data_IF_498906074458
#
_entry.id   IF_498906074458
#
_cell.length_a   1.000
_cell.length_b   1.000
_cell.length_c   1.000
_cell.angle_alpha   90.00
_cell.angle_beta   90.00
_cell.angle_gamma   90.00
#
_symmetry.space_group_name_H-M   'P 1'
#
loop_
_entity.id
_entity.type
_entity.pdbx_description
1 polymer ?
#
# COMPACT_ATOMS: atom_id res chain seq x y z
N UNK A 1 13.94 32.05 30.74
CA UNK A 1 13.53 30.64 30.16
C UNK A 1 13.86 29.66 31.70
N UNK A 2 13.15 28.85 31.78
CA UNK A 2 13.40 28.04 33.19
C UNK A 2 14.62 26.70 32.57
N UNK A 3 15.15 26.39 33.40
CA UNK A 3 15.51 25.74 32.96
C UNK A 3 15.67 24.17 33.36
N UNK A 4 15.58 23.14 32.18
CA UNK A 4 15.18 22.17 31.93
C UNK A 4 15.67 20.98 32.56
N UNK A 5 15.23 20.62 33.73
CA UNK A 5 15.66 19.92 34.93
C UNK A 5 15.93 18.57 34.19
N UNK A 6 17.26 18.20 33.55
CA UNK A 6 17.72 16.63 33.14
C UNK A 6 17.57 15.72 34.61
N UNK A 7 17.35 14.50 34.13
CA UNK A 7 17.12 13.88 35.34
C UNK A 7 18.20 13.34 35.46
N UNK A 8 19.26 12.90 36.05
CA UNK A 8 20.23 12.00 36.80
C UNK A 8 20.54 10.44 36.07
N UNK A 9 21.35 10.38 35.86
CA UNK A 9 21.52 8.82 35.34
C UNK A 9 20.89 7.65 36.31
N UNK A 10 21.36 8.31 37.47
CA UNK A 10 20.54 7.15 38.80
C UNK A 10 19.41 7.39 38.85
N UNK A 11 18.58 8.65 38.66
CA UNK A 11 17.11 8.78 38.87
C UNK A 11 16.78 7.96 37.38
N UNK A 12 17.34 8.11 35.86
CA UNK A 12 16.68 7.45 34.73
C UNK A 12 17.00 5.97 34.85
N UNK A 13 17.63 5.30 35.78
CA UNK A 13 17.46 3.70 36.01
C UNK A 13 16.87 3.22 37.22
N UNK A 14 16.82 4.35 37.88
CA UNK A 14 15.42 4.29 39.24
C UNK A 14 14.21 3.73 38.74
N UNK A 15 13.67 5.21 37.50
CA UNK A 15 12.49 5.27 37.18
C UNK A 15 12.24 3.94 35.56
N UNK A 16 12.80 4.07 35.32
CA UNK A 16 13.19 2.29 34.21
C UNK A 16 13.10 1.18 34.93
N UNK A 17 13.96 0.69 36.30
CA UNK A 17 13.46 -0.28 37.19
C UNK A 17 11.82 -0.20 37.55
N UNK A 18 11.29 1.13 38.06
CA UNK A 18 9.84 1.04 38.43
C UNK A 18 8.63 0.57 37.31
N UNK A 19 9.08 1.35 36.49
CA UNK A 19 8.33 0.37 34.92
C UNK A 19 8.53 -0.65 34.34
N UNK A 20 9.79 -1.59 34.83
CA UNK A 20 10.17 -2.94 34.26
C UNK A 20 9.14 -3.53 35.37
N UNK A 21 8.87 -3.46 36.34
CA UNK A 21 8.63 -3.99 37.79
C UNK A 21 6.89 -3.76 37.77
N UNK A 22 6.37 -2.49 37.25
CA UNK A 22 4.85 -2.41 36.82
C UNK A 22 4.53 -3.27 35.81
N UNK A 23 5.52 -3.58 34.65
CA UNK A 23 4.85 -4.51 33.48
C UNK A 23 4.76 -5.80 34.15
N UNK A 24 6.05 -6.27 34.89
CA UNK A 24 5.99 -7.74 35.26
C UNK A 24 4.31 -7.99 35.97
N UNK A 25 4.80 -6.81 36.68
CA UNK A 25 2.95 -6.97 37.53
C UNK A 25 1.71 -7.25 36.92
N UNK A 26 2.08 -6.68 35.74
CA UNK A 26 0.51 -6.91 35.09
C UNK A 26 0.58 -7.87 33.84
N UNK A 27 1.59 -8.58 33.77
CA UNK A 27 1.76 -9.72 32.95
C UNK A 27 0.84 -10.59 33.28
N UNK A 28 -0.03 -11.00 32.54
CA UNK A 28 -0.55 -12.51 32.55
C UNK A 28 -2.44 -11.75 33.45
N UNK A 29 -2.36 -10.53 33.68
CA UNK A 29 -3.40 -10.22 34.65
C UNK A 29 -5.19 -10.02 33.59
N UNK A 30 -4.46 -10.03 32.49
CA UNK A 30 -5.39 -10.55 30.97
C UNK A 30 -5.93 -11.61 30.98
N UNK A 31 -5.31 -12.70 31.42
CA UNK A 31 -5.92 -14.13 31.51
C UNK A 31 -7.23 -14.23 32.62
N UNK A 32 -7.07 -13.55 33.58
CA UNK A 32 -7.80 -13.56 34.82
C UNK A 32 -9.86 -13.14 34.16
N UNK A 33 -9.47 -12.15 33.04
CA UNK A 33 -10.51 -11.93 32.68
C UNK A 33 -10.97 -12.87 31.45
N UNK A 34 -10.39 -13.38 30.44
CA UNK A 34 -10.26 -13.88 29.47
C UNK A 34 -10.80 -15.37 30.05
N UNK A 35 -11.79 -15.63 31.23
CA UNK A 35 -12.50 -16.96 31.32
C UNK A 35 -13.11 -17.27 30.06
N UNK A 36 -12.59 -18.67 28.73
CA UNK A 36 -12.99 -19.39 28.05
C UNK A 36 -14.26 -20.30 29.10
N UNK A 37 -15.57 -19.95 28.53
CA UNK A 37 -16.53 -20.81 28.87
C UNK A 37 -16.38 -21.22 27.74
N UNK A 38 -15.93 -23.05 27.96
CA UNK A 38 -16.74 -24.16 27.17
C UNK A 38 -15.65 -25.33 27.84
N UNK A 39 -16.63 -26.14 28.09
CA UNK A 39 -16.03 -27.81 28.54
C UNK A 39 -14.97 -27.90 27.12
N UNK A 40 -14.03 -28.20 27.19
CA UNK A 40 -13.22 -29.86 26.33
C UNK A 40 -12.51 -30.17 26.84
N UNK A 41 -12.01 -31.22 26.46
CA UNK A 41 -11.42 -32.58 27.65
C UNK A 41 -9.39 -32.28 26.61
N UNK A 42 -9.03 -32.23 27.78
CA UNK A 42 -7.50 -32.45 27.94
C UNK A 42 -6.60 -33.22 26.33
N UNK A 43 -5.59 -32.46 26.01
CA UNK A 43 -4.54 -32.59 25.77
C UNK A 43 -2.97 -32.13 26.47
N UNK A 44 -2.51 -32.65 27.04
CA UNK A 44 -1.27 -32.26 27.48
C UNK A 44 -0.18 -32.61 26.47
N UNK A 45 0.90 -31.22 25.94
CA UNK A 45 1.80 -31.80 25.66
C UNK A 45 3.04 -30.61 25.77
N UNK A 46 3.98 -31.40 26.77
CA UNK A 46 5.38 -30.42 26.93
C UNK A 46 5.92 -30.17 25.63
N UNK A 47 6.55 -29.08 24.79
CA UNK A 47 7.58 -28.86 24.14
C UNK A 47 8.32 -27.92 23.88
N UNK A 48 9.43 -28.79 24.59
CA UNK A 48 10.59 -28.42 24.94
C UNK A 48 11.16 -27.03 24.07
N UNK A 49 12.01 -26.00 24.69
CA UNK A 49 12.99 -25.30 24.48
C UNK A 49 13.84 -25.29 23.81
N UNK A 50 14.16 -24.52 22.12
CA UNK A 50 15.80 -25.20 21.66
C UNK A 50 16.20 -23.83 20.95
N UNK A 51 17.26 -23.09 21.41
CA UNK A 51 17.65 -22.37 20.94
C UNK A 51 19.27 -22.68 19.80
N UNK A 52 19.17 -22.38 18.85
CA UNK A 52 20.68 -22.96 18.12
C UNK A 52 21.13 -21.68 17.44
N UNK A 53 21.98 -21.05 17.77
CA UNK A 53 22.90 -20.03 16.99
C UNK A 53 23.46 -20.49 16.01
N UNK A 54 23.64 -20.26 14.48
CA UNK A 54 24.51 -20.28 13.38
C UNK A 54 25.27 -19.32 13.15
N UNK A 55 26.73 -18.45 13.26
CA UNK A 55 27.37 -17.31 13.09
C UNK A 55 28.27 -18.60 12.07
N UNK A 56 28.75 -17.90 10.85
CA UNK A 56 30.15 -17.83 10.07
C UNK A 56 30.06 -17.96 8.56
N UNK A 57 30.20 -16.71 8.05
CA UNK A 57 31.03 -16.57 6.85
C UNK A 57 31.45 -17.92 6.34
N UNK A 58 30.92 -17.70 4.76
CA UNK A 58 32.39 -17.36 4.15
C UNK A 58 32.13 -16.60 2.26
N UNK A 59 33.11 -16.11 2.47
CA UNK A 59 33.29 -15.16 1.07
C UNK A 59 33.88 -15.65 0.03
N UNK A 60 34.17 -15.46 -1.13
CA UNK A 60 34.93 -15.75 -2.28
C UNK A 60 34.33 -16.37 -3.64
N UNK A 61 33.74 -15.59 -4.67
CA UNK A 61 34.32 -14.80 -5.47
C UNK A 61 34.85 -15.97 -6.86
N UNK A 62 34.08 -15.85 -8.13
CA UNK A 62 35.04 -16.30 -9.16
C UNK A 62 34.33 -15.59 -10.31
N UNK A 63 35.26 -14.75 -11.34
CA UNK A 63 35.17 -13.98 -12.10
C UNK A 63 34.48 -14.99 -13.52
N UNK A 64 34.25 -13.25 -14.79
CA UNK A 64 34.24 -13.51 -16.21
C UNK A 64 35.54 -14.46 -16.73
N UNK A 65 34.38 -14.85 -17.75
CA UNK A 65 34.96 -14.28 -19.32
C UNK A 65 34.92 -15.46 -20.53
N UNK A 66 34.73 -15.07 -21.48
CA UNK A 66 34.79 -15.65 -23.24
C UNK A 66 34.17 -16.65 -23.36
N UNK A 67 33.73 -16.54 -24.17
CA UNK A 67 33.71 -17.12 -25.74
C UNK A 67 33.26 -16.14 -26.93
N UNK A 68 34.29 -16.19 -27.75
CA UNK A 68 33.86 -14.92 -29.27
C UNK A 68 33.36 -16.33 -29.91
N UNK A 69 33.18 -16.00 -30.78
CA UNK A 69 33.45 -16.73 -32.43
C UNK A 69 32.63 -16.09 -33.38
N UNK A 70 33.51 -15.70 -34.70
CA UNK A 70 33.17 -14.36 -35.66
C UNK A 70 32.54 -15.41 -37.04
N UNK A 71 32.29 -14.27 -38.14
CA UNK A 71 31.55 -14.34 -39.08
C UNK A 71 31.35 -15.57 -39.88
N UNK A 72 30.45 -15.84 -40.49
CA UNK A 72 30.32 -15.04 -42.17
C UNK A 72 28.66 -15.32 -42.65
N UNK A 73 28.40 -14.47 -43.73
CA UNK A 73 27.61 -14.05 -44.95
C UNK A 73 26.61 -14.97 -44.95
N UNK A 74 25.12 -14.96 -45.54
CA UNK A 74 24.25 -14.79 -46.84
C UNK A 74 24.78 -15.33 -47.91
N UNK A 75 23.86 -15.87 -49.23
CA UNK A 75 22.32 -15.40 -49.09
C UNK A 75 21.32 -16.31 -49.82
N UNK A 76 19.99 -16.10 -49.56
CA UNK A 76 19.09 -16.35 -50.76
C UNK A 76 18.21 -17.75 -50.95
N UNK A 77 16.76 -17.45 -50.77
CA UNK A 77 16.07 -17.73 -52.00
C UNK A 77 14.17 -17.15 -51.48
N UNK A 78 13.66 -16.76 -52.48
CA UNK A 78 12.17 -16.49 -52.49
C UNK A 78 11.25 -17.36 -51.90
N UNK A 79 10.10 -16.89 -51.56
CA UNK A 79 8.58 -17.18 -51.58
C UNK A 79 7.72 -16.66 -51.46
N UNK A 80 6.54 -16.05 -51.90
CA UNK A 80 5.43 -15.65 -51.64
C UNK A 80 4.62 -15.99 -50.60
N UNK A 81 3.67 -15.40 -50.35
CA UNK A 81 2.73 -14.98 -49.35
C UNK A 81 1.67 -15.90 -49.69
N UNK A 82 0.76 -16.19 -48.83
CA UNK A 82 -0.58 -14.76 -49.05
C UNK A 82 -1.22 -14.44 -47.26
N UNK A 83 -1.79 -13.34 -47.13
CA UNK A 83 -2.21 -12.81 -46.28
C UNK A 83 -3.25 -13.99 -45.47
N UNK A 84 -3.72 -13.74 -44.18
CA UNK A 84 -4.90 -13.61 -43.73
C UNK A 84 -4.55 -13.33 -42.29
N UNK A 85 -6.09 -12.53 -42.04
CA UNK A 85 -6.37 -11.42 -41.18
C UNK A 85 -6.72 -11.96 -40.53
N UNK A 86 -6.07 -12.18 -39.01
CA UNK A 86 -6.44 -12.75 -38.18
C UNK A 86 -6.12 -11.36 -36.34
N UNK A 87 -7.08 -10.79 -36.52
CA UNK A 87 -7.38 -9.92 -34.86
C UNK A 87 -6.22 -8.75 -34.67
N UNK A 88 -6.21 -7.88 -34.86
CA UNK A 88 -5.64 -6.79 -33.75
C UNK A 88 -6.59 -6.45 -32.91
N UNK A 89 -6.72 -6.97 -31.75
CA UNK A 89 -8.08 -6.82 -30.65
C UNK A 89 -7.12 -6.59 -29.49
N UNK A 90 -5.77 -7.49 -29.41
CA UNK A 90 -5.13 -7.55 -27.99
C UNK A 90 -4.92 -6.32 -27.89
N UNK A 91 -4.61 -4.99 -28.94
CA UNK A 91 -3.18 -4.17 -28.34
C UNK A 91 -3.95 -2.95 -27.75
N UNK A 92 -5.22 -2.53 -28.42
CA UNK A 92 -6.09 -1.70 -27.73
C UNK A 92 -6.66 -1.40 -26.36
N UNK A 93 -6.75 -3.37 -26.03
CA UNK A 93 -7.85 -3.48 -24.99
C UNK A 93 -6.36 -3.06 -23.89
N UNK A 94 -5.39 -3.24 -23.53
CA UNK A 94 -4.30 -3.27 -23.06
C UNK A 94 -3.91 -1.79 -22.50
N UNK A 95 -4.12 -0.85 -23.55
CA UNK A 95 -3.62 0.75 -23.67
C UNK A 95 -4.44 1.25 -22.41
N UNK A 96 -5.82 0.96 -22.91
CA UNK A 96 -6.94 1.39 -22.80
C UNK A 96 -7.18 1.17 -20.44
N UNK A 97 -6.88 -0.22 -20.53
CA UNK A 97 -6.46 -0.87 -19.42
C UNK A 97 -5.28 -0.11 -18.55
N UNK A 98 -4.48 0.71 -19.01
CA UNK A 98 -3.55 0.75 -18.70
C UNK A 98 -4.08 2.57 -18.09
N UNK A 99 -4.24 3.32 -19.17
CA UNK A 99 -4.90 4.65 -18.72
C UNK A 99 -6.10 4.41 -17.63
N UNK A 100 -6.52 3.55 -17.12
CA UNK A 100 -7.54 4.01 -16.41
C UNK A 100 -6.83 3.89 -14.53
N UNK A 101 -5.48 3.17 -14.38
CA UNK A 101 -5.03 3.54 -13.28
C UNK A 101 -4.10 4.89 -13.08
N UNK A 102 -3.83 5.67 -14.37
CA UNK A 102 -2.87 6.90 -14.46
C UNK A 102 -3.86 7.90 -13.83
N UNK A 103 -3.80 8.73 -11.84
CA UNK A 103 -4.28 9.82 -11.71
C UNK A 103 -4.93 10.76 -12.59
N UNK A 104 -3.92 10.61 -13.48
CA UNK A 104 -4.56 11.77 -14.51
C UNK A 104 -6.03 11.99 -15.59
N UNK A 105 -6.07 10.71 -15.78
CA UNK A 105 -6.96 10.33 -16.45
C UNK A 105 -8.25 10.42 -15.48
N UNK A 106 -7.94 10.53 -13.93
CA UNK A 106 -9.48 10.16 -13.26
C UNK A 106 -10.67 10.96 -13.14
N UNK A 107 -10.35 12.86 -13.43
CA UNK A 107 -11.15 13.46 -13.65
C UNK A 107 -11.94 13.46 -14.46
N UNK A 108 -12.01 12.61 -15.83
CA UNK A 108 -12.48 12.30 -16.75
C UNK A 108 -13.36 10.89 -17.46
N UNK A 109 -12.85 10.32 -16.23
CA UNK A 109 -13.92 9.16 -16.27
C UNK A 109 -14.81 8.79 -16.30
N UNK A 110 -15.69 8.04 -16.61
CA UNK A 110 -16.74 7.48 -16.83
C UNK A 110 -17.43 6.15 -15.61
N UNK A 111 -18.51 6.76 -14.90
CA UNK A 111 -18.54 5.82 -14.02
C UNK A 111 -18.23 4.65 -13.52
N UNK A 112 -18.51 3.71 -14.82
CA UNK A 112 -18.66 2.46 -15.16
C UNK A 112 -16.67 2.37 -14.73
N UNK A 113 -15.69 3.14 -15.41
CA UNK A 113 -14.39 3.20 -14.96
C UNK A 113 -13.77 3.48 -13.70
N UNK A 114 -14.34 4.46 -13.18
CA UNK A 114 -14.26 4.41 -11.66
C UNK A 114 -15.01 3.86 -10.80
N UNK A 115 -15.90 2.50 -11.13
CA UNK A 115 -16.05 1.58 -10.45
C UNK A 115 -15.17 0.22 -10.46
N UNK A 116 -14.51 0.15 -11.61
CA UNK A 116 -13.72 -0.94 -11.73
C UNK A 116 -12.27 -0.35 -10.90
N UNK A 117 -11.88 0.87 -11.23
CA UNK A 117 -11.06 1.90 -10.04
C UNK A 117 -10.78 1.41 -8.74
N UNK A 118 -12.01 1.86 -8.29
CA UNK A 118 -12.81 1.83 -7.00
C UNK A 118 -12.38 0.15 -6.10
N UNK A 119 -12.52 -0.84 -7.30
CA UNK A 119 -12.62 -1.97 -7.09
C UNK A 119 -11.27 -2.42 -6.86
N UNK A 120 -10.71 -2.48 -7.93
CA UNK A 120 -9.29 -3.32 -7.95
C UNK A 120 -8.83 -2.37 -7.11
N UNK A 121 -8.39 -1.09 -6.69
CA UNK A 121 -7.69 0.12 -6.38
C UNK A 121 -6.92 0.43 -7.18
N UNK A 122 -5.37 1.45 -6.14
CA UNK A 122 -4.48 1.37 -6.64
C UNK A 122 -3.44 0.57 -6.83
N UNK A 123 -2.88 0.57 -8.21
CA UNK A 123 -1.73 -1.01 -8.67
C UNK A 123 -0.79 -0.02 -8.00
N UNK A 124 0.39 -0.97 -7.91
CA UNK A 124 1.58 0.03 -7.10
C UNK A 124 2.61 -1.14 -7.93
N UNK A 125 3.46 -0.30 -9.01
CA UNK A 125 4.20 -1.36 -10.11
C UNK A 125 5.18 -1.64 -8.84
N UNK A 126 6.11 -2.52 -8.63
CA UNK A 126 7.21 -2.82 -8.29
C UNK A 126 8.71 -2.77 -9.16
N UNK A 127 9.75 -2.30 -8.83
CA UNK A 127 10.57 -1.87 -9.13
C UNK A 127 10.86 -0.89 -10.29
N UNK A 128 10.26 -0.28 -10.00
CA UNK A 128 10.06 1.64 -10.78
C UNK A 128 11.37 2.02 -10.33
N UNK A 129 12.50 2.53 -11.19
CA UNK A 129 12.98 3.28 -11.23
C UNK A 129 12.58 5.11 -11.43
N UNK A 130 12.31 5.75 -10.40
CA UNK A 130 11.86 7.00 -9.93
C UNK A 130 13.25 8.04 -10.80
N UNK A 131 12.48 9.01 -11.58
CA UNK A 131 12.98 9.87 -12.14
C UNK A 131 14.00 11.07 -11.23
N UNK A 132 14.75 11.04 -11.22
CA UNK A 132 15.56 11.99 -10.18
C UNK A 132 15.44 13.72 -10.78
N UNK A 133 14.95 14.25 -10.20
CA UNK A 133 14.43 15.95 -10.03
C UNK A 133 15.84 16.80 -9.90
N UNK A 134 16.02 18.02 -10.48
CA UNK A 134 16.52 19.40 -10.41
C UNK A 134 17.59 19.27 -9.35
N UNK A 135 17.96 18.28 -8.06
CA UNK A 135 18.05 18.20 -6.65
C UNK A 135 18.72 16.96 -6.71
N UNK A 136 18.52 16.06 -7.86
CA UNK A 136 19.01 14.42 -7.49
C UNK A 136 18.36 13.74 -6.57
N UNK A 137 17.00 14.10 -6.33
CA UNK A 137 16.15 13.74 -5.44
C UNK A 137 15.00 13.04 -6.40
N UNK A 138 14.35 11.91 -5.89
CA UNK A 138 13.48 11.18 -6.56
C UNK A 138 12.83 9.60 -5.27
N UNK A 139 11.45 9.82 -5.69
CA UNK A 139 10.30 9.43 -5.00
C UNK A 139 11.05 7.62 -4.05
N UNK A 140 11.18 7.40 -3.41
CA UNK A 140 11.37 5.84 -2.68
C UNK A 140 10.46 4.86 -2.17
N UNK A 141 10.65 3.67 -2.25
CA UNK A 141 9.71 3.15 -1.82
C UNK A 141 9.57 3.44 -0.61
N UNK A 142 10.41 3.92 0.12
CA UNK A 142 10.19 4.04 2.08
C UNK A 142 9.21 4.68 1.72
N UNK A 143 8.86 5.76 1.60
CA UNK A 143 7.35 6.68 1.07
C UNK A 143 6.02 5.95 1.44
N UNK A 144 5.75 4.84 0.65
CA UNK A 144 4.79 4.01 0.81
C UNK A 144 4.49 3.84 1.99
N UNK A 145 5.76 3.13 3.17
CA UNK A 145 5.35 2.89 4.29
C UNK A 145 5.67 3.57 5.21
N UNK A 146 4.66 3.63 6.50
CA UNK A 146 4.85 4.40 7.85
C UNK A 146 5.52 3.72 8.71
N UNK A 147 6.53 3.92 10.09
CA UNK A 147 6.21 3.26 11.10
C UNK A 147 5.50 4.18 11.73
N UNK A 148 4.80 3.46 12.88
CA UNK A 148 3.98 3.53 13.90
C UNK A 148 4.88 3.94 15.52
N UNK A 149 4.32 4.30 16.10
CA UNK A 149 5.05 4.32 17.85
C UNK A 149 5.99 3.05 18.10
N UNK A 150 4.68 2.27 17.99
CA UNK A 150 4.82 0.61 18.42
C UNK A 150 5.92 -0.38 17.55
N UNK A 151 7.05 0.41 16.37
CA UNK A 151 7.20 -0.09 16.01
C UNK A 151 6.73 -0.67 14.75
N UNK A 152 5.59 -1.02 14.61
CA UNK A 152 4.83 -1.80 13.37
C UNK A 152 4.86 -0.61 11.98
N UNK A 153 5.18 -1.53 11.07
CA UNK A 153 5.36 -0.69 9.44
C UNK A 153 3.53 -0.57 8.74
N UNK A 154 3.57 0.44 8.58
CA UNK A 154 1.98 0.09 8.09
C UNK A 154 1.88 0.72 6.31
N UNK A 155 1.64 0.01 5.45
CA UNK A 155 1.60 0.39 4.44
C UNK A 155 0.41 1.60 4.02
N UNK A 156 1.25 2.57 3.07
CA UNK A 156 0.17 3.48 2.82
C UNK A 156 -0.52 3.03 1.03
N UNK A 157 -1.59 2.01 1.38
CA UNK A 157 -2.06 1.53 0.09
C UNK A 157 -2.85 2.73 -0.83
N UNK A 158 -3.17 3.96 0.00
CA UNK A 158 -3.97 5.04 -0.88
C UNK A 158 -2.88 6.22 -1.64
N UNK A 159 -1.59 5.65 -1.56
CA UNK A 159 -0.11 6.45 -2.13
C UNK A 159 -0.23 6.03 -3.62
N UNK A 160 -0.15 7.25 -4.76
CA UNK A 160 -0.01 6.65 -5.94
C UNK A 160 1.12 7.67 -6.57
N UNK A 161 1.64 6.81 -7.67
CA UNK A 161 2.67 7.71 -8.39
C UNK A 161 2.29 7.59 -9.50
N UNK A 162 2.42 8.93 -9.96
CA UNK A 162 2.08 8.96 -11.74
C UNK A 162 3.35 9.14 -12.13
N UNK A 163 3.84 8.20 -13.61
CA UNK A 163 5.54 8.48 -14.39
C UNK A 163 5.14 9.53 -15.30
N UNK A 164 4.16 9.84 -16.02
CA UNK A 164 3.55 10.58 -17.23
C UNK A 164 4.11 12.22 -16.56
N UNK A 165 3.60 12.37 -15.55
CA UNK A 165 3.65 13.62 -14.70
C UNK A 165 5.17 13.64 -13.22
N UNK A 166 6.02 12.46 -13.30
CA UNK A 166 6.34 12.63 -12.08
C UNK A 166 6.20 13.52 -10.59
N UNK A 167 4.39 12.82 -10.18
CA UNK A 167 4.25 13.23 -8.83
C UNK A 167 3.41 12.25 -8.59
N UNK A 168 3.21 12.45 -7.07
CA UNK A 168 2.28 11.18 -6.17
C UNK A 168 0.91 12.22 -5.77
N UNK A 169 0.07 11.43 -5.66
CA UNK A 169 -1.10 11.72 -5.42
C UNK A 169 -1.73 10.87 -4.43
N UNK A 170 -2.83 11.06 -3.67
CA UNK A 170 -3.86 10.36 -2.91
C UNK A 170 -4.91 9.52 -3.87
N UNK A 171 -4.96 8.59 -3.52
CA UNK A 171 -6.13 7.98 -4.84
C UNK A 171 -7.45 8.29 -4.11
N UNK A 172 -8.09 7.78 -2.57
CA UNK A 172 -9.32 8.28 -2.29
C UNK A 172 -9.25 9.86 -2.58
N UNK A 173 -8.61 10.88 -2.20
CA UNK A 173 -8.79 11.88 -2.04
C UNK A 173 -8.80 12.67 -3.50
N UNK A 174 -7.98 12.10 -4.14
CA UNK A 174 -8.49 12.56 -5.88
C UNK A 174 -9.63 12.30 -6.30
N UNK A 175 -10.30 11.50 -5.93
CA UNK A 175 -11.50 10.32 -6.50
C UNK A 175 -12.44 10.97 -5.95
N UNK A 176 -12.94 11.10 -4.67
CA UNK A 176 -13.49 11.91 -3.93
C UNK A 176 -13.79 13.03 -3.73
N UNK A 177 -12.92 13.87 -4.25
CA UNK A 177 -12.42 15.30 -4.62
C UNK A 177 -13.94 16.17 -3.67
N UNK A 178 -13.72 16.59 -2.68
CA UNK A 178 -14.84 17.77 -1.93
C UNK A 178 -14.27 18.93 -2.00
N UNK A 179 -15.16 19.90 -2.11
CA UNK A 179 -14.56 21.06 -2.47
C UNK A 179 -13.61 21.99 -1.52
N UNK A 180 -13.47 21.25 -0.23
CA UNK A 180 -12.91 21.34 0.73
C UNK A 180 -11.62 20.97 0.89
N UNK A 181 -11.10 19.70 -0.09
CA UNK A 181 -9.89 19.59 0.10
C UNK A 181 -8.77 20.50 -0.74
N UNK A 182 -7.84 21.27 0.20
CA UNK A 182 -7.22 21.91 -0.46
C UNK A 182 -5.86 21.25 -0.07
N UNK A 183 -5.80 19.80 -0.56
CA UNK A 183 -4.57 19.21 -0.23
C UNK A 183 -3.67 18.49 -1.71
N UNK A 184 -2.89 19.62 -2.15
CA UNK A 184 -1.92 18.83 -3.04
C UNK A 184 -2.08 17.45 -3.58
N UNK A 185 -2.40 16.94 -2.35
CA UNK A 185 -2.46 15.34 -3.28
C UNK A 185 -3.60 14.98 -3.77
N UNK A 186 -4.58 15.61 -3.54
CA UNK A 186 -6.44 15.74 -3.87
C UNK A 186 -5.83 16.40 -5.53
N UNK A 187 -5.75 17.55 -5.50
CA UNK A 187 -5.42 17.81 -6.98
C UNK A 187 -4.13 17.92 -7.78
N UNK A 188 -3.21 18.53 -7.70
CA UNK A 188 -2.18 18.82 -8.75
C UNK A 188 -1.06 17.68 -8.74
N UNK A 189 -0.88 17.29 -7.41
CA UNK A 189 0.03 16.47 -7.20
C UNK A 189 1.01 17.26 -6.19
N UNK A 190 2.31 16.09 -5.47
CA UNK A 190 3.42 16.37 -5.06
C UNK A 190 4.46 16.30 -5.55
N UNK A 191 5.79 16.50 -6.14
CA UNK A 191 6.87 16.62 -6.60
C UNK A 191 8.04 17.22 -5.12
N UNK A 192 7.64 18.09 -4.24
CA UNK A 192 8.51 18.36 -3.09
C UNK A 192 9.13 17.01 -2.26
N UNK A 193 9.97 16.31 -3.54
CA UNK A 193 10.67 14.98 -2.57
C UNK A 193 10.97 14.90 -1.10
N UNK A 194 11.26 16.16 -0.58
CA UNK A 194 12.06 16.85 0.54
C UNK A 194 11.49 16.75 1.31
N UNK A 195 10.06 17.98 1.36
CA UNK A 195 9.02 17.52 2.10
C UNK A 195 7.84 16.48 2.55
N UNK A 196 7.84 15.83 1.25
CA UNK A 196 7.21 14.79 0.88
C UNK A 196 6.51 13.80 2.31
N UNK A 197 7.46 13.73 3.31
CA UNK A 197 7.55 13.06 4.05
C UNK A 197 6.49 13.42 5.35
N UNK A 198 6.61 14.70 5.61
CA UNK A 198 5.62 15.17 6.44
C UNK A 198 4.41 16.26 6.09
N UNK A 199 5.17 16.03 5.10
CA UNK A 199 3.02 16.21 3.76
C UNK A 199 2.62 14.87 4.12
N UNK A 200 3.01 13.87 3.44
CA UNK A 200 2.08 12.69 4.24
C UNK A 200 1.55 12.52 5.21
N UNK A 201 2.22 12.52 6.35
CA UNK A 201 2.50 12.47 7.79
C UNK A 201 1.22 13.17 8.00
N UNK A 202 1.30 14.89 7.80
CA UNK A 202 0.22 15.69 7.85
C UNK A 202 -1.34 15.44 7.06
N UNK A 203 -1.16 14.80 6.29
CA UNK A 203 -2.43 14.50 5.17
C UNK A 203 -3.08 13.36 5.93
N UNK A 204 -2.48 12.06 5.57
CA UNK A 204 -3.13 11.08 6.95
C UNK A 204 -3.72 11.17 7.73
N UNK A 205 -3.44 12.02 8.66
CA UNK A 205 -3.76 12.58 10.07
C UNK A 205 -5.41 13.89 9.73
N UNK A 206 -5.49 13.99 8.06
CA UNK A 206 -6.54 14.89 8.71
C UNK A 206 -7.95 14.58 8.02
N UNK A 207 -8.88 14.97 8.49
CA UNK A 207 -10.26 14.59 8.42
C UNK A 207 -10.71 14.58 6.99
N UNK A 208 -10.04 14.85 6.39
CA UNK A 208 -10.44 15.28 4.91
C UNK A 208 -10.19 13.73 4.48
N UNK A 209 -8.90 13.23 4.37
CA UNK A 209 -7.75 11.95 4.19
C UNK A 209 -9.07 10.81 4.20
N UNK A 210 -9.22 11.24 5.98
CA UNK A 210 -10.35 9.90 6.62
C UNK A 210 -11.73 9.97 6.10
N UNK A 211 -12.32 10.79 6.15
CA UNK A 211 -13.75 10.73 5.18
C UNK A 211 -13.58 10.03 3.90
N UNK A 212 -12.51 10.16 2.71
CA UNK A 212 -12.23 9.95 1.49
C UNK A 212 -11.78 8.68 1.72
N UNK A 213 -10.94 8.33 2.81
CA UNK A 213 -10.65 6.92 3.39
C UNK A 213 -12.18 5.53 3.53
N UNK A 214 -12.33 6.29 4.35
CA UNK A 214 -14.26 5.57 4.75
C UNK A 214 -14.79 5.56 3.36
N UNK A 215 -15.01 6.84 2.50
CA UNK A 215 -16.08 6.40 1.57
C UNK A 215 -15.43 5.43 0.38
N UNK A 216 -14.40 5.46 0.31
CA UNK A 216 -13.60 4.65 -0.76
C UNK A 216 -13.67 3.03 0.18
N UNK A 217 -13.45 2.53 1.58
CA UNK A 217 -13.12 1.30 1.69
C UNK A 217 -15.26 0.95 1.85
N UNK A 218 -15.75 1.69 2.06
CA UNK A 218 -17.51 1.67 1.79
C UNK A 218 -17.98 1.53 0.34
N UNK A 219 -17.63 2.07 -0.59
CA UNK A 219 -17.86 1.81 -2.02
C UNK A 219 -17.28 0.70 -2.78
N UNK A 220 -15.68 0.19 -2.01
CA UNK A 220 -15.33 -0.94 -2.84
C UNK A 220 -16.00 -1.81 -1.95
N UNK A 221 -16.61 -2.19 -0.58
CA UNK A 221 -17.19 -3.36 -0.16
C UNK A 221 -18.48 -3.43 -0.55
N UNK A 222 -19.42 -1.96 -1.05
CA UNK A 222 -20.33 -2.29 -1.85
C UNK A 222 -20.60 -3.22 -3.29
N UNK A 223 -19.55 -2.69 -3.94
CA UNK A 223 -19.30 -2.95 -4.88
C UNK A 223 -18.23 -4.45 -5.42
N UNK A 224 -18.08 -5.07 -4.22
CA UNK A 224 -17.25 -6.36 -3.68
C UNK A 224 -18.42 -7.45 -3.73
N UNK A 225 -19.42 -6.38 -2.81
CA UNK A 225 -20.93 -7.40 -2.87
C UNK A 225 -22.13 -7.43 -4.35
N UNK A 226 -21.54 -6.99 -4.80
CA UNK A 226 -22.32 -6.44 -5.73
C UNK A 226 -23.96 -6.17 -5.24
N UNK A 227 -24.19 -5.49 -3.95
CA UNK A 227 -25.28 -4.47 -3.19
C UNK A 227 -25.54 -3.17 -4.26
N UNK A 228 -26.79 -3.18 -4.66
CA UNK A 228 -27.39 -1.81 -4.91
C UNK A 228 -27.57 -1.21 -3.76
N UNK A 229 -27.32 0.05 -3.97
CA UNK A 229 -27.99 1.04 -2.76
C UNK A 229 -29.48 0.78 -2.67
N UNK A 230 -30.33 0.03 -3.11
CA UNK A 230 -31.77 -0.07 -3.20
C UNK A 230 -31.72 -1.90 -2.58
N UNK A 231 -30.57 -2.87 -2.16
CA UNK A 231 -31.12 -3.92 -1.92
C UNK A 231 -31.54 -3.84 -0.54
N UNK A 232 -31.34 -2.98 0.42
CA UNK A 232 -32.44 -2.67 1.46
C UNK A 232 -33.76 -2.63 1.37
N UNK A 233 -33.67 -2.08 0.65
CA UNK A 233 -35.06 -1.21 -0.25
C UNK A 233 -36.06 -2.45 -0.47
N UNK A 234 -35.54 -3.07 -1.53
CA UNK A 234 -36.03 -3.85 -1.96
C UNK A 234 -36.20 -5.50 -1.00
N UNK A 235 -35.62 -5.66 -0.59
CA UNK A 235 -35.84 -6.33 0.82
C UNK A 235 -37.13 -6.23 1.54
N UNK A 236 -37.36 -4.91 1.99
CA UNK A 236 -38.29 -4.46 2.65
C UNK A 236 -39.65 -5.15 1.80
N UNK A 237 -39.74 -4.09 0.31
CA UNK A 237 -40.95 -3.88 -0.50
C UNK A 237 -40.90 -5.32 -0.30
N UNK A 238 -40.02 -6.75 -0.69
CA UNK A 238 -40.29 -7.84 -0.62
C UNK A 238 -41.34 -8.06 0.25
N UNK A 239 -41.13 -7.82 1.42
CA UNK A 239 -41.36 -8.71 2.78
C UNK A 239 -43.21 -7.78 2.73
N UNK A 240 -42.77 -6.41 2.56
CA UNK A 240 -44.31 -5.91 2.25
C UNK A 240 -45.17 -6.68 1.58
N UNK A 241 -44.71 -7.22 0.39
CA UNK A 241 -45.61 -8.11 -0.64
C UNK A 241 -45.76 -9.32 -0.48
N UNK A 242 -45.16 -10.17 0.43
CA UNK A 242 -45.61 -11.32 1.29
C UNK A 242 -46.79 -11.41 2.51
N UNK A 243 -46.74 -9.68 2.85
CA UNK A 243 -48.00 -9.91 3.81
C UNK A 243 -49.46 -9.21 3.22
#
# INVERSE_FOLDING_TARGET
MLPTKHLSGAQKRKKRKQLDQAAESQMGALHRFLSVSSNAEVGQDQGHQHVADVDANNEQNLDAEANANDDTQAPGDDNQAPEDDVEDQGHQQEDEMSTIFDPRTWECLDNRKKDILIEKGPVRELNLQFPKDSTARHLSYAYYSRNLSNGEIVDRKWLVYSKHVDKVYCFCCKLFKSNQNKSHLASDGVRDWKHLSEKLKSHENSEEHLTCMSTWNELRLRLSKNKTIDDEMQREIAKEKER
#
